data_IF_345659168988
#
_entry.id   IF_345659168988
#
_cell.length_a   1.000
_cell.length_b   1.000
_cell.length_c   1.000
_cell.angle_alpha   90.00
_cell.angle_beta   90.00
_cell.angle_gamma   90.00
#
_symmetry.space_group_name_H-M   'P 1'
#
loop_
_entity.id
_entity.type
_entity.pdbx_description
1 polymer ?
#
# COMPACT_ATOMS: atom_id res chain seq x y z
N UNK A 1 15.85 13.41 18.19
CA UNK A 1 14.94 12.43 18.72
C UNK A 1 13.43 13.35 19.62
N UNK A 2 12.48 13.66 18.98
CA UNK A 2 11.34 13.66 19.66
C UNK A 2 10.38 13.06 19.21
N UNK A 3 9.20 12.27 20.61
CA UNK A 3 8.88 11.73 20.01
C UNK A 3 7.28 12.15 19.32
N UNK A 4 7.58 11.09 18.08
CA UNK A 4 6.84 11.28 16.59
C UNK A 4 5.30 11.14 17.67
N UNK A 5 3.95 11.68 17.08
CA UNK A 5 2.62 11.54 17.23
C UNK A 5 2.21 10.73 16.25
N UNK A 6 3.20 10.06 15.34
CA UNK A 6 2.59 9.18 13.95
C UNK A 6 3.41 7.90 14.19
N UNK A 7 2.85 6.79 13.74
CA UNK A 7 3.52 5.70 13.20
C UNK A 7 3.82 5.23 11.77
N UNK A 8 4.66 5.81 11.32
CA UNK A 8 5.28 5.05 9.70
C UNK A 8 5.08 3.72 9.68
N UNK A 9 4.41 3.28 8.47
CA UNK A 9 4.15 1.69 8.35
C UNK A 9 4.43 1.89 7.14
N UNK A 10 5.17 0.71 6.84
CA UNK A 10 5.91 0.21 5.07
C UNK A 10 5.63 -1.32 5.09
N UNK A 11 4.93 -2.05 3.96
CA UNK A 11 4.78 -3.00 3.86
C UNK A 11 5.44 -3.02 2.65
N UNK A 12 6.14 -4.59 2.52
CA UNK A 12 7.03 -5.09 1.03
C UNK A 12 6.00 -6.32 0.58
N UNK A 13 6.07 -6.47 -0.30
CA UNK A 13 5.44 -7.73 -1.10
C UNK A 13 6.22 -8.16 -2.55
N UNK A 14 6.64 -9.41 -2.52
CA UNK A 14 7.26 -9.66 -4.06
C UNK A 14 6.76 -8.96 -4.91
N UNK A 15 7.71 -8.02 -5.72
CA UNK A 15 6.88 -7.69 -7.16
C UNK A 15 7.08 -8.09 -8.41
N UNK A 16 6.76 -7.67 -9.31
CA UNK A 16 7.02 -8.12 -10.75
C UNK A 16 8.13 -7.70 -11.64
N UNK A 17 9.05 -8.45 -12.28
CA UNK A 17 10.08 -7.73 -12.92
C UNK A 17 9.89 -6.93 -14.07
N UNK A 18 9.98 -6.01 -14.51
CA UNK A 18 9.62 -4.87 -15.87
C UNK A 18 9.84 -6.02 -17.28
N UNK A 19 10.56 -6.90 -17.09
CA UNK A 19 10.71 -7.54 -18.42
C UNK A 19 9.76 -8.65 -17.99
N UNK A 20 9.25 -8.97 -17.20
CA UNK A 20 7.67 -10.13 -16.96
C UNK A 20 6.40 -9.60 -18.16
N UNK A 21 5.76 -10.52 -18.93
CA UNK A 21 4.70 -10.44 -19.76
C UNK A 21 3.74 -9.58 -18.69
N UNK A 22 3.47 -10.10 -17.66
CA UNK A 22 2.47 -9.56 -16.65
C UNK A 22 3.03 -7.98 -16.00
N UNK A 23 4.04 -7.27 -16.67
CA UNK A 23 4.61 -6.16 -15.68
C UNK A 23 3.57 -4.99 -15.96
N UNK A 24 2.99 -5.19 -17.09
CA UNK A 24 1.33 -4.12 -17.20
C UNK A 24 0.21 -4.27 -16.86
N UNK A 25 0.03 -5.54 -16.15
CA UNK A 25 -1.03 -6.02 -15.55
C UNK A 25 -0.61 -5.64 -13.88
N UNK A 26 0.06 -6.04 -13.22
CA UNK A 26 0.97 -5.24 -12.21
C UNK A 26 0.64 -3.94 -12.39
N UNK A 27 1.08 -2.97 -13.03
CA UNK A 27 1.00 -1.45 -13.10
C UNK A 27 -0.43 -1.01 -12.58
N UNK A 28 -1.75 -1.52 -13.58
CA UNK A 28 -2.91 -1.34 -13.93
C UNK A 28 -3.48 -2.08 -12.13
N UNK A 29 -2.91 -3.34 -11.74
CA UNK A 29 -3.53 -3.94 -10.11
C UNK A 29 -2.72 -2.72 -9.35
N UNK A 30 -1.56 -2.19 -9.45
CA UNK A 30 -1.00 -1.43 -8.44
C UNK A 30 -1.87 0.40 -8.53
N UNK A 31 -2.49 0.34 -9.82
CA UNK A 31 -3.19 1.74 -9.58
C UNK A 31 -4.75 1.65 -9.18
N UNK A 32 -5.24 0.06 -9.31
CA UNK A 32 -6.59 -0.16 -8.00
C UNK A 32 -6.38 -0.08 -6.97
N UNK A 33 -5.09 -0.78 -6.36
CA UNK A 33 -4.59 -0.99 -5.21
C UNK A 33 -4.35 -0.05 -4.75
N UNK A 34 -3.80 1.07 -4.60
CA UNK A 34 -3.18 1.83 -3.95
C UNK A 34 -2.23 3.37 -4.92
N UNK A 35 -1.98 3.13 -6.07
CA UNK A 35 -1.45 3.89 -7.13
C UNK A 35 -2.04 5.06 -6.85
N UNK A 36 -3.28 4.99 -7.21
CA UNK A 36 -4.33 6.15 -7.73
C UNK A 36 -4.60 6.79 -5.99
N UNK A 37 -4.31 8.43 -6.51
CA UNK A 37 -4.81 8.81 -5.04
C UNK A 37 -5.87 9.54 -4.40
N UNK A 38 -6.83 8.94 -4.87
CA UNK A 38 -8.13 9.46 -4.28
C UNK A 38 -8.98 7.89 -4.66
N UNK A 39 -8.76 6.97 -5.60
CA UNK A 39 -9.59 6.17 -5.91
C UNK A 39 -9.09 4.66 -5.61
N UNK A 40 -8.51 4.58 -5.01
CA UNK A 40 -7.46 2.98 -4.67
C UNK A 40 -8.23 2.69 -3.96
N UNK A 41 -8.56 1.10 -4.00
CA UNK A 41 -9.13 0.31 -2.33
C UNK A 41 -8.34 0.60 -1.72
N UNK A 42 -7.09 0.89 -1.18
CA UNK A 42 -6.38 1.45 0.07
C UNK A 42 -6.83 2.95 0.64
N UNK A 43 -7.21 3.89 -0.24
CA UNK A 43 -7.40 5.04 -0.24
C UNK A 43 -9.11 4.99 0.55
N UNK A 44 -9.56 4.40 -0.10
CA UNK A 44 -10.95 4.39 0.41
C UNK A 44 -10.83 3.46 1.90
N UNK A 45 -10.68 2.41 1.86
CA UNK A 45 -11.06 1.81 3.13
C UNK A 45 -9.86 2.38 4.29
N UNK A 46 -9.24 2.48 3.95
CA UNK A 46 -8.00 3.18 5.26
C UNK A 46 -8.19 4.97 5.74
N UNK A 47 -8.48 5.70 4.46
CA UNK A 47 -8.71 7.21 4.43
C UNK A 47 -10.20 7.92 4.51
N UNK A 48 -11.09 6.63 3.89
CA UNK A 48 -12.55 7.76 3.20
C UNK A 48 -13.28 6.59 4.30
N UNK A 49 -13.18 5.83 4.58
CA UNK A 49 -13.92 5.01 5.25
C UNK A 49 -13.74 4.91 7.01
N UNK A 50 -12.71 4.97 7.20
CA UNK A 50 -11.94 5.14 8.78
C UNK A 50 -11.88 5.57 9.16
N UNK A 51 -11.02 7.15 8.33
CA UNK A 51 -10.06 7.94 8.77
C UNK A 51 -8.83 7.71 9.66
N UNK A 52 -8.30 6.75 9.39
CA UNK A 52 -6.99 6.25 9.81
C UNK A 52 -5.74 6.85 9.38
N UNK A 53 -5.74 7.40 8.49
CA UNK A 53 -4.66 7.75 7.37
C UNK A 53 -4.86 9.44 6.80
N UNK A 54 -3.67 10.47 6.71
CA UNK A 54 -4.44 11.31 5.85
C UNK A 54 -3.72 10.69 4.66
N UNK A 55 -2.79 9.78 4.15
CA UNK A 55 -1.80 9.03 2.78
C UNK A 55 -1.82 7.56 3.20
N UNK A 56 -2.22 6.89 2.14
CA UNK A 56 -1.93 5.76 1.76
C UNK A 56 -1.89 5.12 0.41
N UNK A 57 -0.32 4.99 0.07
CA UNK A 57 -0.11 4.40 -1.52
C UNK A 57 0.58 3.07 -1.64
N UNK A 58 0.71 2.62 -2.57
CA UNK A 58 1.19 1.66 -2.97
C UNK A 58 2.31 1.53 -4.49
N UNK A 59 3.25 1.52 -4.55
CA UNK A 59 4.79 1.51 -5.46
C UNK A 59 5.57 -0.16 -6.23
N UNK A 60 5.06 0.29 -7.56
CA UNK A 60 6.06 -0.50 -7.81
C UNK A 60 7.46 -1.02 -7.32
N UNK A 61 8.23 -1.14 -6.98
CA UNK A 61 9.59 -1.11 -7.07
C UNK A 61 10.22 -1.95 -8.25
N UNK A 62 10.54 -1.29 -9.04
CA UNK A 62 11.35 -2.19 -10.71
C UNK A 62 12.93 -2.20 -10.57
N UNK A 63 13.77 -1.92 -9.74
CA UNK A 63 15.08 -1.94 -10.15
C UNK A 63 15.50 -3.49 -10.55
N UNK A 64 16.59 -2.75 -10.94
CA UNK A 64 17.61 -4.35 -11.63
C UNK A 64 17.32 -5.29 -11.12
N UNK A 65 17.79 -5.01 -10.13
CA UNK A 65 18.42 -6.81 -9.39
C UNK A 65 16.96 -6.58 -7.90
N UNK A 66 15.93 -5.68 -7.75
CA UNK A 66 15.05 -5.93 -7.01
C UNK A 66 13.97 -5.38 -7.25
N UNK A 67 12.86 -6.37 -6.95
CA UNK A 67 11.41 -5.90 -7.46
C UNK A 67 10.38 -6.17 -6.34
N UNK A 68 9.86 -5.20 -6.16
CA UNK A 68 8.67 -5.15 -4.95
C UNK A 68 7.86 -4.36 -4.90
N UNK A 69 6.44 -4.79 -4.28
CA UNK A 69 5.50 -4.00 -4.33
C UNK A 69 5.50 -3.23 -2.89
N UNK A 70 5.63 -2.57 -2.91
CA UNK A 70 5.78 -1.70 -1.57
C UNK A 70 4.58 -0.73 -1.49
N UNK A 71 4.38 -0.59 -0.01
CA UNK A 71 3.00 -0.14 0.38
C UNK A 71 3.13 1.01 1.88
N UNK A 72 2.94 1.98 1.44
CA UNK A 72 3.37 3.37 2.59
C UNK A 72 2.10 4.11 3.11
N UNK A 73 2.50 4.15 4.72
CA UNK A 73 1.25 4.74 4.76
C UNK A 73 2.08 5.65 6.32
N UNK A 74 1.17 6.96 6.87
CA UNK A 74 1.66 7.15 8.40
C UNK A 74 0.43 7.58 9.06
N UNK A 75 -0.18 6.69 10.27
CA UNK A 75 -1.17 7.04 11.18
C UNK A 75 -0.69 7.64 12.72
N UNK A 76 -1.54 7.87 13.40
CA UNK A 76 -1.44 7.61 14.53
C UNK A 76 -1.33 6.35 15.50
N UNK A 77 -0.65 6.74 16.48
CA UNK A 77 0.61 5.80 17.35
C UNK A 77 -0.59 4.99 17.63
N UNK A 78 -1.75 4.90 18.50
CA UNK A 78 -2.32 4.47 18.77
C UNK A 78 -3.13 3.33 17.87
N UNK A 79 -3.37 3.62 16.81
CA UNK A 79 -4.22 3.54 15.53
C UNK A 79 -3.42 2.35 14.40
N UNK A 80 -1.77 2.34 15.08
CA UNK A 80 -0.87 1.61 14.35
C UNK A 80 -1.10 0.40 14.07
N UNK A 81 -1.36 -0.31 14.67
CA UNK A 81 -2.23 -1.75 14.90
C UNK A 81 -3.85 -2.23 14.10
N UNK A 82 -4.92 -1.08 14.07
CA UNK A 82 -5.62 -1.20 13.48
C UNK A 82 -5.18 -0.59 12.17
N UNK A 83 -4.47 0.30 11.78
CA UNK A 83 -3.93 0.37 10.18
C UNK A 83 -3.30 -0.02 9.47
N UNK A 84 -2.28 -1.23 9.65
CA UNK A 84 -1.42 -2.40 9.73
C UNK A 84 -2.93 -3.54 9.34
N UNK A 85 -3.80 -3.87 10.09
CA UNK A 85 -4.53 -5.09 9.57
C UNK A 85 -5.52 -4.58 8.67
N UNK A 86 -6.24 -3.38 8.29
CA UNK A 86 -7.22 -2.72 6.80
C UNK A 86 -6.02 -3.47 5.65
N UNK A 87 -4.97 -2.71 5.94
CA UNK A 87 -3.77 -2.50 4.22
C UNK A 87 -3.92 -4.14 4.22
N UNK A 88 -3.33 -5.00 5.29
CA UNK A 88 -3.44 -6.42 4.71
C UNK A 88 -4.61 -6.72 4.41
N UNK A 89 -5.98 -6.71 4.97
CA UNK A 89 -7.29 -7.11 4.32
C UNK A 89 -7.14 -6.71 3.16
N UNK A 90 -7.30 -5.56 2.67
CA UNK A 90 -6.97 -4.88 1.24
C UNK A 90 -6.69 -5.86 0.28
N UNK A 91 -4.87 -6.08 0.74
CA UNK A 91 -4.22 -6.83 -0.35
C UNK A 91 -4.61 -8.04 -0.58
N UNK A 92 -4.76 -8.90 0.92
CA UNK A 92 -5.94 -10.04 1.00
C UNK A 92 -6.62 -10.35 -0.08
N UNK A 93 -7.57 -9.61 -0.36
CA UNK A 93 -8.64 -9.81 -1.25
C UNK A 93 -8.10 -9.17 -2.52
N UNK A 94 -7.18 -8.18 -2.56
CA UNK A 94 -7.35 -8.29 -3.95
C UNK A 94 -6.26 -9.18 -4.73
N UNK A 95 -5.96 -10.37 -3.93
CA UNK A 95 -5.08 -11.60 -3.99
C UNK A 95 -6.13 -12.52 -4.44
N UNK A 96 -7.03 -12.66 -3.80
CA UNK A 96 -8.09 -14.08 -3.89
C UNK A 96 -8.75 -13.73 -5.11
N UNK A 97 -9.44 -12.17 -5.21
CA UNK A 97 -10.30 -11.76 -6.52
C UNK A 97 -9.53 -12.42 -7.65
#
# INVERSE_FOLDING_TARGET
NYDQPQTSLQLAYPGVERSAPDFFAAVLMNEILGGSAFTSRLFEEVREKRGLAYSVSSDLVDHQHANALAITTATRADRAAETLAVVREVVKRMAQE
#
